data_IF_710118624708
#
_entry.id   IF_710118624708
#
_cell.length_a   1.000
_cell.length_b   1.000
_cell.length_c   1.000
_cell.angle_alpha   90.00
_cell.angle_beta   90.00
_cell.angle_gamma   90.00
#
_symmetry.space_group_name_H-M   'P 1'
#
loop_
_entity.id
_entity.type
_entity.pdbx_description
1 polymer ?
#
# COMPACT_ATOMS: atom_id res chain seq x y z
N UNK A 1 30.82 -2.59 -22.50
CA UNK A 1 29.75 -3.23 -21.47
C UNK A 1 28.86 -2.48 -21.52
N UNK A 2 27.25 -3.40 -22.22
CA UNK A 2 26.43 -2.64 -22.10
C UNK A 2 25.93 -2.35 -20.50
N UNK A 3 25.53 -1.02 -20.22
CA UNK A 3 24.71 -0.29 -19.65
C UNK A 3 23.06 -0.85 -19.19
N UNK A 4 23.53 -1.89 -17.75
CA UNK A 4 21.73 -2.38 -17.11
C UNK A 4 20.83 -1.12 -17.44
N UNK A 5 20.09 -1.11 -17.82
CA UNK A 5 18.79 -0.24 -18.02
C UNK A 5 17.52 -0.32 -18.15
N UNK A 6 16.87 0.12 -17.46
CA UNK A 6 15.09 -0.19 -16.86
C UNK A 6 14.28 1.05 -17.14
N UNK A 7 13.59 0.64 -17.87
CA UNK A 7 11.74 1.44 -18.01
C UNK A 7 10.98 1.17 -16.22
N UNK A 8 10.40 2.23 -15.87
CA UNK A 8 9.77 1.83 -15.03
C UNK A 8 8.53 3.34 -15.06
N UNK A 9 7.32 2.39 -16.16
CA UNK A 9 6.20 3.43 -15.81
C UNK A 9 5.01 3.08 -14.61
N UNK A 10 5.11 4.59 -14.21
CA UNK A 10 4.47 4.71 -12.45
C UNK A 10 3.34 5.72 -12.78
N UNK A 11 2.00 5.86 -12.85
CA UNK A 11 1.30 6.98 -12.37
C UNK A 11 1.57 7.75 -10.85
N UNK A 12 1.82 7.32 -9.75
CA UNK A 12 2.15 7.86 -8.47
C UNK A 12 3.65 8.05 -8.18
N UNK A 13 3.94 9.32 -8.43
CA UNK A 13 5.77 9.82 -8.37
C UNK A 13 5.45 11.13 -7.67
N UNK A 14 6.51 11.35 -7.29
CA UNK A 14 6.61 12.80 -6.57
C UNK A 14 6.18 13.86 -7.27
N UNK A 15 5.57 14.92 -6.84
CA UNK A 15 4.89 15.10 -5.54
C UNK A 15 3.69 14.32 -4.89
N UNK A 16 3.58 13.26 -6.05
CA UNK A 16 2.43 12.49 -4.80
C UNK A 16 2.62 12.12 -3.45
N UNK A 17 1.58 11.82 -2.23
CA UNK A 17 2.10 11.86 -1.22
C UNK A 17 1.23 10.03 -1.33
N UNK A 18 1.34 9.66 0.17
CA UNK A 18 1.10 8.54 -0.10
C UNK A 18 1.87 7.12 0.11
N UNK A 19 1.25 6.09 0.23
CA UNK A 19 2.45 4.80 0.37
C UNK A 19 2.38 4.14 -1.36
N UNK A 20 1.83 4.39 -2.02
CA UNK A 20 2.03 4.37 -3.20
C UNK A 20 2.90 4.36 -4.03
N UNK A 21 3.59 5.50 -3.59
CA UNK A 21 4.90 6.22 -4.16
C UNK A 21 6.20 5.59 -3.74
N UNK A 22 5.97 5.34 -2.54
CA UNK A 22 7.22 4.85 -1.43
C UNK A 22 7.79 3.81 -2.17
N UNK A 23 7.30 2.82 -2.88
CA UNK A 23 7.49 1.33 -3.26
C UNK A 23 8.90 1.68 -4.55
N UNK A 24 8.39 2.21 -5.27
CA UNK A 24 9.15 2.24 -6.46
C UNK A 24 10.23 3.56 -6.60
N UNK A 25 9.90 4.63 -5.60
CA UNK A 25 10.66 5.43 -5.65
C UNK A 25 12.26 4.95 -4.69
N UNK A 26 12.00 3.90 -3.49
CA UNK A 26 13.25 3.28 -3.14
C UNK A 26 13.65 2.12 -3.56
N UNK A 27 12.88 1.53 -4.25
CA UNK A 27 13.31 0.49 -5.64
C UNK A 27 14.48 1.19 -6.30
N UNK A 28 13.47 2.29 -7.48
CA UNK A 28 14.44 2.93 -7.91
C UNK A 28 15.90 3.44 -7.60
N UNK A 29 15.91 4.37 -6.39
CA UNK A 29 17.32 4.53 -5.55
C UNK A 29 18.10 3.11 -5.48
N UNK A 30 17.86 1.85 -4.82
CA UNK A 30 18.54 1.08 -4.79
C UNK A 30 18.82 0.53 -6.26
N UNK A 31 18.02 0.13 -7.50
CA UNK A 31 18.47 0.02 -8.72
C UNK A 31 19.78 0.44 -9.13
N UNK A 32 19.56 2.05 -8.81
CA UNK A 32 20.83 3.11 -8.75
C UNK A 32 21.99 2.62 -8.29
N UNK A 33 21.79 2.69 -7.21
CA UNK A 33 22.61 1.68 -5.80
C UNK A 33 23.49 0.02 -6.70
N UNK A 34 22.83 -0.42 -7.38
CA UNK A 34 23.43 -2.03 -7.68
C UNK A 34 23.90 -1.47 -9.24
N UNK A 35 24.08 -0.03 -9.75
CA UNK A 35 24.77 -0.11 -10.81
C UNK A 35 23.62 0.18 -12.36
N UNK A 36 22.46 0.36 -11.83
CA UNK A 36 21.27 0.13 -13.13
C UNK A 36 21.04 1.78 -13.76
N UNK A 37 20.67 1.82 -14.91
CA UNK A 37 20.30 3.49 -15.61
C UNK A 37 19.13 3.11 -15.35
N UNK A 38 18.12 4.07 -14.46
CA UNK A 38 16.99 4.10 -14.24
C UNK A 38 16.06 5.36 -15.08
N UNK A 39 15.18 4.58 -15.80
CA UNK A 39 14.53 5.70 -16.47
C UNK A 39 13.17 5.58 -15.45
N UNK A 40 12.49 5.95 -15.53
CA UNK A 40 10.83 6.41 -14.68
C UNK A 40 9.94 7.33 -16.09
N UNK A 41 8.90 6.95 -16.10
CA UNK A 41 7.88 7.25 -16.84
C UNK A 41 6.98 7.80 -16.15
N UNK A 42 6.34 9.02 -16.02
CA UNK A 42 5.51 9.69 -14.87
C UNK A 42 4.68 10.65 -15.99
N UNK A 43 3.29 10.96 -15.56
CA UNK A 43 2.55 11.88 -15.99
C UNK A 43 2.93 13.81 -15.39
N UNK A 44 2.85 14.48 -16.75
CA UNK A 44 2.78 15.85 -16.11
C UNK A 44 2.10 16.16 -15.62
N UNK A 45 1.64 16.96 -14.52
CA UNK A 45 0.66 17.63 -14.07
C UNK A 45 -0.32 16.85 -13.53
N UNK A 46 -0.53 15.09 -13.13
CA UNK A 46 -1.02 14.34 -12.84
C UNK A 46 -2.16 15.15 -11.83
N UNK A 47 -3.30 14.21 -11.16
CA UNK A 47 -4.39 14.37 -10.11
C UNK A 47 -4.36 13.75 -9.31
N UNK A 48 -3.38 14.23 -8.75
CA UNK A 48 -3.24 13.02 -7.16
C UNK A 48 -4.06 13.82 -6.28
N UNK A 49 -5.01 12.92 -5.31
CA UNK A 49 -5.34 13.03 -4.10
C UNK A 49 -4.65 13.59 -2.86
N UNK A 50 -3.60 13.10 -3.00
CA UNK A 50 -2.63 13.50 -1.54
C UNK A 50 -1.39 14.13 -2.53
N UNK A 51 -1.01 15.09 -1.59
CA UNK A 51 0.18 15.75 -2.76
C UNK A 51 1.04 16.01 -1.37
N UNK A 52 2.52 15.87 -1.24
CA UNK A 52 3.67 16.13 -0.24
C UNK A 52 4.73 16.31 -1.46
N UNK A 53 4.75 18.05 -1.43
CA UNK A 53 5.35 18.83 -1.80
C UNK A 53 6.54 18.71 -1.87
N UNK A 54 7.54 18.11 -0.36
CA UNK A 54 8.70 17.83 -0.01
C UNK A 54 9.35 16.75 -0.49
N UNK A 55 8.14 15.37 -1.47
CA UNK A 55 8.48 14.65 -1.92
C UNK A 55 9.77 14.22 -3.03
N UNK A 56 9.52 15.67 -3.76
CA UNK A 56 10.31 15.73 -4.99
C UNK A 56 11.88 15.75 -4.78
N UNK A 57 12.14 16.63 -3.43
CA UNK A 57 13.32 16.86 -2.94
C UNK A 57 14.59 15.47 -2.59
N UNK A 58 13.53 14.50 -2.63
CA UNK A 58 14.39 13.55 -2.26
C UNK A 58 14.60 12.15 -3.18
N UNK A 59 14.15 12.69 -4.57
CA UNK A 59 14.69 11.91 -6.05
C UNK A 59 15.99 11.99 -5.92
N UNK A 60 16.62 10.55 -5.95
CA UNK A 60 17.45 10.36 -6.32
C UNK A 60 18.14 11.06 -8.33
N UNK A 61 19.14 12.12 -8.23
CA UNK A 61 19.52 13.16 -9.41
C UNK A 61 20.43 12.01 -10.23
N UNK A 62 20.12 10.97 -10.04
CA UNK A 62 20.77 9.84 -10.90
C UNK A 62 19.40 8.83 -11.79
N UNK A 63 18.44 9.38 -11.15
CA UNK A 63 17.05 9.01 -12.00
C UNK A 63 16.87 9.40 -12.68
N UNK A 64 16.45 9.20 -14.10
CA UNK A 64 16.13 10.05 -15.20
C UNK A 64 14.59 10.09 -15.05
N UNK A 65 14.14 11.45 -15.08
CA UNK A 65 12.41 10.99 -15.28
C UNK A 65 11.83 11.57 -16.27
N UNK A 66 10.92 11.01 -17.01
CA UNK A 66 10.56 11.19 -17.60
C UNK A 66 8.78 12.06 -17.80
N UNK A 67 8.64 13.52 -18.02
CA UNK A 67 6.95 13.62 -17.45
C UNK A 67 6.50 13.52 -19.03
N UNK A 68 5.16 12.73 -19.16
CA UNK A 68 4.39 12.73 -20.03
C UNK A 68 3.46 13.85 -20.11
N UNK A 69 3.49 13.89 -21.40
CA UNK A 69 1.87 14.57 -21.21
C UNK A 69 0.68 14.06 -21.46
N UNK A 70 -0.54 13.95 -20.98
CA UNK A 70 -1.64 13.09 -21.27
C UNK A 70 -2.79 14.28 -21.12
N UNK A 71 -3.98 13.35 -20.88
CA UNK A 71 -5.21 13.75 -21.07
C UNK A 71 -5.99 13.62 -19.96
N UNK A 72 -6.39 13.91 -19.02
CA UNK A 72 -7.56 13.19 -17.79
C UNK A 72 -8.51 13.79 -17.41
N UNK A 73 -10.04 13.34 -17.88
CA UNK A 73 -11.30 13.74 -18.19
C UNK A 73 -11.82 14.40 -16.98
N UNK A 74 -11.11 14.04 -15.99
CA UNK A 74 -11.71 13.95 -14.57
C UNK A 74 -12.30 15.55 -14.13
N UNK A 75 -11.81 16.42 -14.95
CA UNK A 75 -12.53 18.26 -14.73
C UNK A 75 -14.05 18.30 -15.44
N UNK A 76 -13.79 17.68 -16.94
CA UNK A 76 -15.28 17.76 -17.65
C UNK A 76 -16.00 16.95 -17.00
N UNK A 77 -16.07 15.26 -16.45
CA UNK A 77 -16.67 14.90 -15.70
C UNK A 77 -17.55 15.62 -14.20
N UNK A 78 -16.86 16.27 -13.65
CA UNK A 78 -16.96 16.53 -12.27
C UNK A 78 -18.24 17.80 -12.66
N UNK A 79 -17.84 18.37 -13.72
CA UNK A 79 -18.89 19.69 -14.53
C UNK A 79 -20.20 19.15 -15.12
N UNK A 80 -19.77 18.21 -16.08
CA UNK A 80 -21.60 17.16 -16.65
C UNK A 80 -21.99 16.31 -15.61
N UNK A 81 -21.46 16.01 -14.63
CA UNK A 81 -22.00 15.22 -13.11
C UNK A 81 -22.27 15.46 -11.63
N UNK A 82 -22.02 16.94 -11.78
CA UNK A 82 -22.56 18.05 -10.76
C UNK A 82 -21.94 17.59 -9.66
N UNK A 83 -21.88 18.57 -8.47
CA UNK A 83 -21.67 18.05 -7.05
C UNK A 83 -22.93 18.19 -6.39
N UNK A 84 -23.90 17.58 -7.16
CA UNK A 84 -25.13 16.99 -6.01
C UNK A 84 -25.08 15.78 -5.44
N UNK A 85 -25.36 15.66 -4.08
CA UNK A 85 -25.36 14.79 -3.44
C UNK A 85 -24.40 13.63 -2.99
N UNK A 86 -24.49 13.49 -1.42
CA UNK A 86 -24.37 12.56 -0.50
C UNK A 86 -24.46 11.21 -0.74
N UNK A 87 -24.91 10.89 -2.13
CA UNK A 87 -25.77 9.52 -2.08
C UNK A 87 -24.84 8.70 -3.34
N UNK A 88 -24.55 7.75 -2.66
CA UNK A 88 -23.55 6.37 -3.94
C UNK A 88 -24.14 6.61 -4.76
N UNK A 89 -23.26 7.33 -6.08
CA UNK A 89 -23.45 6.90 -7.57
C UNK A 89 -23.87 5.77 -7.96
N UNK A 90 -24.92 5.71 -8.25
CA UNK A 90 -25.58 4.68 -9.13
C UNK A 90 -24.46 4.19 -9.92
N UNK A 91 -24.15 3.06 -10.55
CA UNK A 91 -23.00 2.68 -11.33
C UNK A 91 -24.03 3.69 -12.56
N UNK A 92 -23.45 4.40 -13.11
CA UNK A 92 -23.92 4.62 -14.45
C UNK A 92 -23.21 3.95 -15.39
N UNK A 93 -23.99 3.14 -16.67
CA UNK A 93 -23.06 2.28 -17.58
C UNK A 93 -22.43 2.87 -18.29
N UNK A 94 -22.72 4.75 -18.67
CA UNK A 94 -21.58 5.19 -19.01
C UNK A 94 -19.93 5.41 -18.20
N UNK A 95 -20.02 5.67 -17.29
CA UNK A 95 -18.68 5.54 -16.54
C UNK A 95 -18.30 4.51 -16.53
N UNK A 96 -18.84 2.91 -16.86
CA UNK A 96 -18.55 1.80 -16.82
C UNK A 96 -17.77 1.49 -18.39
N UNK A 97 -18.54 1.84 -19.47
CA UNK A 97 -18.13 1.96 -21.12
C UNK A 97 -16.92 2.68 -21.21
N UNK A 98 -16.77 3.96 -20.51
CA UNK A 98 -16.42 5.18 -20.83
C UNK A 98 -14.22 4.87 -19.75
N UNK A 99 -14.83 4.08 -19.26
CA UNK A 99 -13.54 4.19 -18.57
C UNK A 99 -12.93 3.11 -18.16
N UNK A 100 -13.12 1.92 -18.75
CA UNK A 100 -12.32 0.74 -18.52
C UNK A 100 -11.42 0.92 -19.03
N UNK A 101 -10.14 0.44 -17.94
CA UNK A 101 -10.35 0.05 -17.33
C UNK A 101 -10.31 0.29 -15.45
N UNK A 102 -9.77 1.82 -15.85
CA UNK A 102 -9.74 2.84 -14.72
C UNK A 102 -10.07 4.35 -15.71
N UNK A 103 -10.04 5.39 -14.84
CA UNK A 103 -9.94 6.95 -15.46
C UNK A 103 -8.53 7.43 -16.13
N UNK A 104 -7.79 6.70 -15.90
CA UNK A 104 -6.44 7.24 -17.10
C UNK A 104 -6.57 6.64 -17.86
N UNK A 105 -7.36 5.73 -18.76
CA UNK A 105 -7.23 4.88 -20.37
C UNK A 105 -7.00 5.84 -20.95
N UNK A 106 -7.44 6.98 -20.94
CA UNK A 106 -6.96 8.02 -22.16
C UNK A 106 -5.16 8.32 -21.79
N UNK A 107 -4.46 7.94 -20.93
CA UNK A 107 -3.24 8.13 -20.81
C UNK A 107 -2.62 7.07 -21.73
N UNK A 108 -3.25 6.03 -21.56
CA UNK A 108 -2.54 4.71 -22.76
C UNK A 108 -2.07 4.94 -23.86
N UNK A 109 -2.63 5.35 -24.45
CA UNK A 109 -2.13 5.79 -26.34
C UNK A 109 -1.41 6.59 -26.19
N UNK A 110 -0.79 7.92 -25.67
CA UNK A 110 0.14 8.94 -25.75
C UNK A 110 1.46 8.03 -24.67
N UNK A 111 1.05 7.79 -23.92
CA UNK A 111 2.54 6.86 -22.87
C UNK A 111 3.09 6.09 -24.00
N UNK A 112 2.29 4.81 -24.34
CA UNK A 112 2.66 4.12 -25.11
C UNK A 112 3.45 4.86 -26.22
N UNK A 113 3.52 5.50 -27.69
CA UNK A 113 3.93 6.05 -28.12
C UNK A 113 4.99 6.89 -28.03
N UNK A 114 5.01 7.68 -26.52
CA UNK A 114 6.69 8.35 -26.08
C UNK A 114 7.05 6.83 -25.73
N UNK A 115 6.43 6.26 -24.86
CA UNK A 115 7.63 4.92 -24.89
C UNK A 115 8.28 3.99 -25.26
N UNK A 116 7.83 4.11 -26.66
CA UNK A 116 8.05 3.23 -27.53
C UNK A 116 8.98 3.54 -28.51
N UNK A 117 9.31 5.58 -28.87
CA UNK A 117 10.11 6.36 -29.69
C UNK A 117 11.16 6.27 -28.68
N UNK A 118 10.79 7.03 -27.15
CA UNK A 118 12.27 6.65 -26.39
C UNK A 118 13.09 5.50 -25.96
N UNK A 119 12.19 3.77 -26.01
CA UNK A 119 13.01 2.89 -26.30
C UNK A 119 13.94 2.53 -27.55
N UNK A 120 13.37 2.65 -28.48
CA UNK A 120 14.23 2.59 -30.03
C UNK A 120 14.96 3.53 -29.96
N UNK A 121 15.28 4.61 -29.32
CA UNK A 121 15.99 5.83 -29.52
C UNK A 121 17.43 5.48 -28.32
N UNK A 122 16.72 4.91 -27.25
CA UNK A 122 18.17 4.65 -26.06
C UNK A 122 18.19 3.40 -25.44
N UNK A 123 18.15 2.07 -26.87
CA UNK A 123 18.17 1.01 -26.21
C UNK A 123 17.73 0.17 -25.56
N UNK A 124 16.49 0.95 -24.69
CA UNK A 124 15.68 -0.22 -23.64
C UNK A 124 14.77 -1.02 -24.05
N UNK A 125 15.58 -2.22 -23.49
CA UNK A 125 14.31 -3.37 -23.57
C UNK A 125 13.43 -3.99 -22.57
N UNK A 126 13.73 -3.37 -21.38
CA UNK A 126 13.39 -3.69 -19.68
C UNK A 126 12.44 -2.73 -19.37
N UNK A 127 11.01 -3.05 -19.04
CA UNK A 127 9.97 -2.16 -18.92
C UNK A 127 8.79 -2.47 -17.42
N UNK A 128 9.42 -1.91 -16.27
CA UNK A 128 8.15 -2.30 -15.39
C UNK A 128 6.96 -1.54 -15.59
N UNK A 129 6.10 -2.14 -15.45
CA UNK A 129 4.57 -1.02 -14.97
C UNK A 129 4.13 -1.36 -13.75
N UNK A 130 3.30 -0.50 -13.16
CA UNK A 130 3.07 -0.51 -11.85
C UNK A 130 1.09 0.28 -11.80
N UNK A 131 1.03 -1.13 -10.94
CA UNK A 131 -0.84 -0.55 -11.08
C UNK A 131 -1.12 -0.79 -9.35
N UNK A 132 -2.10 0.19 -8.82
CA UNK A 132 -3.01 0.90 -9.30
C UNK A 132 -2.67 2.17 -10.08
N UNK A 133 -3.07 2.60 -11.00
CA UNK A 133 -4.10 2.41 -12.39
C UNK A 133 -3.67 1.58 -13.02
N UNK A 134 -4.69 0.77 -13.33
CA UNK A 134 -3.92 -1.11 -14.01
C UNK A 134 -4.20 -0.25 -15.19
N UNK A 135 -4.54 0.75 -16.02
CA UNK A 135 -4.31 0.91 -17.48
C UNK A 135 -2.89 1.30 -17.80
N UNK A 136 -2.12 1.38 -16.45
CA UNK A 136 -0.56 1.30 -17.20
C UNK A 136 0.02 0.39 -17.54
N UNK A 137 -0.97 -1.29 -17.58
CA UNK A 137 0.05 -2.52 -17.85
C UNK A 137 -0.65 -2.95 -19.12
N UNK A 138 -1.81 -2.18 -19.68
CA UNK A 138 -2.17 -1.94 -21.14
C UNK A 138 -0.82 -1.32 -21.71
N UNK A 139 -0.14 -0.59 -21.25
CA UNK A 139 0.90 0.48 -22.16
C UNK A 139 2.07 -0.86 -22.32
N UNK A 140 2.43 -1.58 -21.11
CA UNK A 140 3.16 -2.86 -21.32
C UNK A 140 3.17 -4.07 -21.91
N UNK A 141 1.33 -4.31 -22.14
CA UNK A 141 1.42 -5.34 -22.70
C UNK A 141 1.81 -4.68 -24.90
N UNK A 142 1.31 -3.57 -25.11
CA UNK A 142 0.93 -3.23 -26.02
C UNK A 142 2.71 -3.24 -26.76
N UNK A 143 3.64 -2.30 -25.86
CA UNK A 143 5.21 -2.63 -26.06
C UNK A 143 5.54 -4.20 -25.98
N UNK A 144 5.02 -4.70 -25.87
CA UNK A 144 5.46 -5.96 -25.32
C UNK A 144 5.34 -6.83 -27.15
N UNK A 145 3.80 -6.41 -27.06
CA UNK A 145 3.81 -7.28 -28.18
C UNK A 145 4.07 -6.53 -29.82
N UNK A 146 4.82 -5.35 -29.61
CA UNK A 146 4.72 -4.44 -31.05
C UNK A 146 6.94 -4.45 -30.80
N UNK A 147 7.25 -3.89 -29.73
CA UNK A 147 8.72 -4.10 -29.89
C UNK A 147 9.31 -5.08 -28.86
N UNK A 148 8.63 -6.24 -28.60
CA UNK A 148 9.13 -7.47 -27.96
C UNK A 148 9.91 -6.92 -26.81
N UNK A 149 9.88 -5.90 -26.06
CA UNK A 149 10.81 -5.93 -24.92
C UNK A 149 10.18 -6.86 -23.51
N UNK A 150 11.32 -6.89 -22.49
CA UNK A 150 11.21 -8.05 -21.10
C UNK A 150 10.19 -6.92 -20.64
N UNK A 151 8.82 -7.62 -20.48
CA UNK A 151 8.14 -6.81 -19.36
C UNK A 151 7.67 -7.10 -18.15
N UNK A 152 7.65 -6.65 -17.21
CA UNK A 152 7.24 -7.28 -16.22
C UNK A 152 6.18 -6.10 -15.41
N UNK A 153 4.89 -7.18 -15.32
CA UNK A 153 3.84 -6.30 -13.92
C UNK A 153 3.64 -6.38 -12.91
N UNK A 154 4.01 -5.27 -12.39
CA UNK A 154 3.57 -5.00 -10.92
C UNK A 154 1.96 -4.76 -10.39
N UNK A 155 1.81 -5.41 -9.97
CA UNK A 155 0.25 -5.89 -9.14
C UNK A 155 0.32 -5.26 -7.65
N UNK A 156 0.25 -3.98 -7.15
CA UNK A 156 0.40 -3.97 -5.92
C UNK A 156 -0.78 -4.05 -5.03
N UNK A 157 -1.93 -4.04 -5.63
CA UNK A 157 -3.49 -4.62 -5.65
C UNK A 157 -4.17 -5.62 -6.52
N UNK A 158 -4.93 -6.09 -5.76
CA UNK A 158 -6.05 -7.25 -6.92
C UNK A 158 -6.43 -6.22 -8.05
N UNK A 159 -7.14 -7.01 -8.96
CA UNK A 159 -7.65 -5.91 -9.81
C UNK A 159 -8.39 -6.22 -10.23
N UNK A 160 -9.19 -7.05 -10.96
CA UNK A 160 -10.96 -7.70 -11.08
C UNK A 160 -11.49 -8.09 -9.92
N UNK A 161 -10.65 -8.55 -8.87
CA UNK A 161 -11.59 -9.15 -7.18
C UNK A 161 -11.24 -8.24 -6.62
N UNK A 162 -11.02 -6.72 -6.67
CA UNK A 162 -10.33 -5.68 -6.21
C UNK A 162 -12.07 -5.21 -4.99
N UNK A 163 -12.16 -5.28 -3.78
CA UNK A 163 -12.87 -4.97 -2.68
C UNK A 163 -14.02 -3.39 -2.95
N UNK A 164 -13.18 -2.97 -3.63
CA UNK A 164 -13.69 -1.72 -3.73
C UNK A 164 -14.18 -2.22 -5.14
N UNK A 165 -14.21 -2.60 -6.04
CA UNK A 165 -14.76 -2.86 -7.69
C UNK A 165 -16.62 -3.28 -6.72
N UNK A 166 -16.50 -4.80 -5.76
CA UNK A 166 -17.96 -5.09 -5.06
C UNK A 166 -18.55 -3.60 -4.70
N UNK A 167 -17.86 -2.76 -3.51
CA UNK A 167 -18.83 -1.76 -3.12
C UNK A 167 -19.05 -0.55 -3.88
N UNK A 168 -18.65 -0.61 -5.62
CA UNK A 168 -19.20 0.36 -6.57
C UNK A 168 -20.15 -0.41 -7.25
N UNK A 169 -20.92 -1.33 -6.59
CA UNK A 169 -21.95 -2.47 -7.46
C UNK A 169 -22.12 -2.63 -8.59
N UNK A 170 -20.30 -2.50 -9.22
CA UNK A 170 -19.79 -2.76 -10.67
C UNK A 170 -20.82 -3.92 -11.25
N UNK A 171 -21.38 -3.57 -13.08
CA UNK A 171 -22.06 -4.55 -13.48
C UNK A 171 -21.42 -5.62 -13.60
N UNK A 172 -21.59 -7.17 -13.51
CA UNK A 172 -21.12 -8.70 -14.26
C UNK A 172 -20.64 -8.29 -15.18
N UNK A 173 -21.11 -7.94 -16.24
CA UNK A 173 -20.44 -7.78 -17.75
C UNK A 173 -19.14 -6.83 -17.58
N UNK A 174 -19.08 -5.78 -16.92
CA UNK A 174 -17.87 -5.30 -16.52
C UNK A 174 -16.80 -5.85 -15.57
N UNK A 175 -17.61 -6.45 -14.88
CA UNK A 175 -16.69 -7.49 -13.89
C UNK A 175 -15.85 -8.62 -14.87
N UNK A 176 -16.62 -9.06 -15.91
CA UNK A 176 -16.01 -10.47 -16.30
C UNK A 176 -15.19 -9.73 -17.53
N UNK A 177 -15.75 -8.20 -18.02
CA UNK A 177 -14.27 -7.76 -18.92
C UNK A 177 -13.21 -7.39 -18.00
N UNK A 178 -12.96 -7.02 -16.86
CA UNK A 178 -11.66 -6.65 -15.66
C UNK A 178 -10.91 -7.88 -15.82
N UNK A 179 -11.73 -9.19 -15.47
CA UNK A 179 -11.11 -10.69 -15.34
C UNK A 179 -10.80 -11.07 -16.80
N UNK A 180 -11.27 -10.72 -17.50
CA UNK A 180 -10.27 -11.05 -19.14
C UNK A 180 -9.07 -10.80 -19.70
N UNK A 181 -9.33 -8.96 -19.39
CA UNK A 181 -7.96 -8.16 -19.34
C UNK A 181 -6.66 -8.67 -18.61
N UNK A 182 -7.35 -8.86 -17.27
CA UNK A 182 -6.54 -8.89 -15.88
C UNK A 182 -5.68 -10.40 -16.64
N UNK A 183 -6.45 -11.22 -17.10
CA UNK A 183 -5.95 -12.17 -17.40
C UNK A 183 -5.44 -12.50 -18.50
N UNK A 184 -5.11 -11.16 -19.90
CA UNK A 184 -4.32 -11.07 -21.01
C UNK A 184 -3.23 -10.73 -20.66
N UNK A 185 -3.33 -9.53 -19.15
CA UNK A 185 -1.95 -9.17 -18.82
C UNK A 185 -1.25 -9.75 -18.46
N UNK A 186 -1.93 -10.55 -17.06
CA UNK A 186 -0.81 -12.03 -16.63
C UNK A 186 0.07 -12.84 -17.52
N UNK A 187 -1.15 -13.45 -18.34
CA UNK A 187 -0.41 -14.19 -19.60
C UNK A 187 0.72 -14.19 -20.41
N UNK A 188 0.94 -12.84 -20.46
CA UNK A 188 1.53 -12.26 -21.52
C UNK A 188 2.65 -11.49 -21.07
N UNK A 189 3.19 -11.31 -19.79
CA UNK A 189 4.45 -10.48 -19.14
C UNK A 189 5.30 -11.79 -18.78
N UNK A 190 6.28 -11.49 -18.95
CA UNK A 190 7.34 -12.31 -18.75
C UNK A 190 8.11 -12.30 -17.37
N UNK A 191 7.37 -11.25 -16.92
CA UNK A 191 7.52 -11.54 -14.80
C UNK A 191 6.07 -10.90 -14.33
N UNK A 192 5.86 -11.64 -13.54
CA UNK A 192 4.63 -10.40 -12.39
C UNK A 192 5.39 -10.48 -11.00
N UNK A 193 5.23 -9.30 -10.97
CA UNK A 193 4.98 -8.75 -9.05
C UNK A 193 3.86 -8.37 -8.64
N UNK A 194 3.85 -9.54 -7.10
CA UNK A 194 2.75 -9.21 -6.22
C UNK A 194 3.10 -8.56 -5.18
N UNK A 195 3.05 -7.93 -3.97
CA UNK A 195 2.81 -7.17 -2.70
C UNK A 195 2.61 -8.24 -1.65
N UNK A 196 1.76 -9.27 -1.93
CA UNK A 196 0.60 -10.35 -1.06
C UNK A 196 1.15 -11.48 -1.86
N UNK A 197 1.49 -12.80 -0.72
CA UNK A 197 1.69 -14.35 -1.11
C UNK A 197 0.36 -14.54 -1.78
N UNK A 198 -0.93 -14.42 -1.57
CA UNK A 198 -2.50 -14.70 -1.37
C UNK A 198 -2.34 -14.55 -3.18
N UNK A 199 -2.20 -13.15 -3.48
CA UNK A 199 -2.22 -12.57 -4.70
C UNK A 199 -1.33 -13.20 -5.55
N UNK A 200 0.19 -13.95 -4.99
CA UNK A 200 0.88 -14.27 -6.20
C UNK A 200 0.16 -15.87 -6.13
N UNK A 201 -0.10 -16.35 -5.32
CA UNK A 201 -0.52 -17.68 -5.51
C UNK A 201 -1.41 -17.70 -6.51
N UNK A 202 -3.12 -16.63 -6.29
CA UNK A 202 -3.47 -16.38 -7.42
C UNK A 202 -3.66 -16.53 -8.65
N UNK A 203 -2.27 -15.78 -8.79
CA UNK A 203 -1.68 -15.05 -10.12
C UNK A 203 -1.18 -16.64 -10.65
N UNK A 204 0.02 -17.59 -10.15
CA UNK A 204 0.90 -18.28 -10.21
C UNK A 204 -0.14 -20.21 -11.11
N UNK A 205 -1.73 -19.57 -10.87
CA UNK A 205 -2.63 -20.67 -11.55
C UNK A 205 -2.52 -20.17 -12.84
N UNK A 206 -2.53 -18.85 -13.22
CA UNK A 206 -2.34 -18.43 -14.91
C UNK A 206 -0.89 -18.32 -15.28
N UNK A 207 -0.36 -17.20 -14.57
CA UNK A 207 1.53 -17.78 -15.59
C UNK A 207 2.27 -17.55 -13.74
N UNK A 208 2.90 -19.19 -13.92
CA UNK A 208 3.87 -19.20 -12.91
C UNK A 208 5.21 -18.68 -12.85
N UNK A 209 5.41 -17.40 -13.52
CA UNK A 209 6.62 -16.35 -13.45
C UNK A 209 5.76 -14.93 -12.38
N UNK A 210 5.07 -15.90 -11.47
CA UNK A 210 5.02 -14.38 -10.52
C UNK A 210 5.95 -15.05 -9.18
N UNK A 211 6.22 -13.70 -8.99
CA UNK A 211 6.75 -13.35 -7.67
C UNK A 211 6.43 -12.60 -6.55
N UNK A 212 6.33 -12.87 -5.39
CA UNK A 212 6.30 -11.87 -4.43
C UNK A 212 7.07 -10.80 -3.57
N UNK A 213 7.06 -9.98 -4.34
CA UNK A 213 8.17 -8.43 -4.02
C UNK A 213 7.14 -7.19 -3.10
N UNK A 214 7.32 -7.51 -2.17
CA UNK A 214 6.40 -6.83 -0.97
C UNK A 214 7.30 -5.57 -0.92
N UNK A 215 6.39 -4.46 -0.04
CA UNK A 215 6.85 -2.80 -0.20
C UNK A 215 8.06 -2.71 0.35
N UNK A 216 7.87 -3.50 1.57
CA UNK A 216 8.94 -3.41 2.60
C UNK A 216 9.19 -2.35 3.04
N UNK A 217 10.54 -1.86 3.74
CA UNK A 217 10.75 -0.30 4.53
C UNK A 217 12.22 -0.02 4.31
N UNK A 218 12.50 1.20 4.12
CA UNK A 218 13.69 1.95 3.93
C UNK A 218 14.73 1.68 5.32
N UNK A 219 14.36 2.77 6.15
CA UNK A 219 15.63 2.62 6.97
C UNK A 219 14.73 2.45 8.42
N UNK A 220 15.49 1.95 9.46
CA UNK A 220 15.04 1.55 10.40
C UNK A 220 14.44 2.54 11.47
N UNK A 221 13.75 2.99 12.47
CA UNK A 221 13.31 3.11 13.22
C UNK A 221 13.61 3.05 14.80
N UNK A 222 14.27 4.16 15.54
CA UNK A 222 15.24 3.91 16.90
C UNK A 222 13.82 3.29 17.69
N UNK A 223 14.22 2.95 18.86
CA UNK A 223 13.44 2.90 20.17
C UNK A 223 14.07 3.39 21.06
N UNK A 224 12.79 4.44 21.42
CA UNK A 224 13.13 5.09 22.61
C UNK A 224 12.38 5.00 23.99
N UNK A 225 12.97 5.26 25.04
CA UNK A 225 11.90 5.34 26.25
C UNK A 225 10.80 6.10 26.32
N UNK A 226 9.47 5.98 27.28
CA UNK A 226 8.71 6.37 27.39
C UNK A 226 8.00 6.01 28.14
N UNK A 227 7.35 7.42 29.19
CA UNK A 227 6.58 7.45 30.40
C UNK A 227 5.34 6.62 30.60
N UNK A 228 4.57 5.87 29.37
CA UNK A 228 3.54 5.78 29.44
C UNK A 228 3.62 4.89 28.41
N UNK A 229 2.45 3.65 28.47
CA UNK A 229 2.33 2.50 27.75
C UNK A 229 1.19 3.02 26.01
N UNK A 230 2.59 3.97 25.57
CA UNK A 230 1.62 3.95 24.47
C UNK A 230 0.86 3.16 23.22
N UNK A 231 0.05 3.81 22.57
CA UNK A 231 -0.98 2.53 21.90
C UNK A 231 -0.91 3.60 20.21
N UNK A 232 -0.48 3.30 19.46
CA UNK A 232 -0.29 4.05 18.21
C UNK A 232 -1.30 3.32 16.97
N UNK A 233 -2.18 4.27 16.43
CA UNK A 233 -2.29 3.89 15.13
C UNK A 233 -1.96 4.87 14.70
N UNK A 234 -1.74 4.85 13.06
CA UNK A 234 -1.36 6.05 11.90
C UNK A 234 -1.93 6.18 10.99
N UNK A 235 -2.21 7.27 9.75
CA UNK A 235 -2.62 6.82 8.67
C UNK A 235 -4.62 7.02 8.50
N UNK A 236 -5.18 6.62 7.18
CA UNK A 236 -6.24 6.34 7.22
C UNK A 236 -6.97 5.64 7.36
N UNK A 237 -8.15 5.44 8.19
CA UNK A 237 -9.22 4.89 8.70
C UNK A 237 -10.56 4.58 8.48
N UNK A 238 -11.34 4.13 7.23
CA UNK A 238 -12.33 3.91 6.99
C UNK A 238 -13.75 3.15 7.58
N UNK A 239 -14.68 3.33 7.27
CA UNK A 239 -15.76 2.45 8.02
C UNK A 239 -15.41 0.90 7.96
N UNK A 240 -15.02 0.45 7.17
CA UNK A 240 -14.81 -0.87 6.70
C UNK A 240 -13.47 -1.73 7.02
N UNK A 241 -12.82 -1.01 7.99
CA UNK A 241 -11.27 -1.08 8.83
C UNK A 241 -11.60 -0.56 10.33
N UNK A 242 -13.26 -0.44 10.37
CA UNK A 242 -13.29 -0.06 11.90
C UNK A 242 -13.15 -1.42 12.98
N UNK A 243 -12.47 -1.14 13.80
CA UNK A 243 -11.47 -2.44 14.93
C UNK A 243 -12.54 -2.30 16.43
N UNK A 244 -13.99 -2.42 16.02
CA UNK A 244 -15.06 -1.89 17.05
C UNK A 244 -14.85 -3.07 18.46
N UNK A 245 -14.19 -4.25 18.22
CA UNK A 245 -13.91 -4.85 19.27
C UNK A 245 -12.18 -4.29 20.14
N UNK A 246 -11.51 -3.92 19.60
CA UNK A 246 -10.49 -3.28 20.39
C UNK A 246 -11.40 -1.82 20.68
N UNK A 247 -12.12 -1.28 20.76
CA UNK A 247 -12.68 0.23 20.75
C UNK A 247 -13.32 -0.26 22.77
N UNK A 248 -13.89 -1.29 22.27
CA UNK A 248 -14.18 -1.91 23.56
C UNK A 248 -13.14 -2.54 24.46
N UNK A 249 -12.55 -3.61 24.15
CA UNK A 249 -11.21 -3.81 25.02
C UNK A 249 -10.80 -3.10 25.79
N UNK A 250 -10.52 -1.80 25.35
CA UNK A 250 -9.45 -0.75 25.42
C UNK A 250 -10.32 0.28 26.43
N UNK A 251 -11.96 0.61 26.33
CA UNK A 251 -12.63 0.87 27.11
C UNK A 251 -12.81 0.00 28.41
N UNK A 252 -12.95 -1.41 28.59
CA UNK A 252 -13.05 -2.07 29.72
C UNK A 252 -11.47 -2.22 30.16
N UNK A 253 -10.51 -2.30 29.62
CA UNK A 253 -9.46 -2.11 30.62
C UNK A 253 -9.12 -1.07 31.50
N UNK A 254 -9.69 0.21 30.78
CA UNK A 254 -9.25 1.38 31.45
C UNK A 254 -10.18 1.42 32.67
N UNK A 255 -11.56 0.69 32.23
CA UNK A 255 -12.08 1.01 33.44
C UNK A 255 -12.32 -0.30 34.46
N UNK A 256 -11.30 -1.30 34.07
CA UNK A 256 -11.13 -2.35 35.22
C UNK A 256 -9.80 -2.83 35.76
N UNK A 257 -8.79 -1.75 35.42
CA UNK A 257 -7.35 -1.91 35.86
C UNK A 257 -6.85 -0.42 35.72
N UNK A 258 -6.95 0.20 37.33
CA UNK A 258 -6.27 1.65 37.68
C UNK A 258 -5.14 2.00 37.17
N UNK A 259 -3.94 0.79 36.95
CA UNK A 259 -2.53 1.03 37.00
C UNK A 259 -2.75 1.30 35.39
N UNK A 260 -3.66 0.84 34.78
CA UNK A 260 -3.70 0.91 33.38
C UNK A 260 -4.02 1.98 32.78
N UNK A 261 -5.38 2.64 33.21
CA UNK A 261 -6.02 4.02 33.32
C UNK A 261 -5.02 4.62 33.41
N UNK A 262 -3.89 5.11 34.15
CA UNK A 262 -2.99 5.83 35.17
C UNK A 262 -1.82 6.27 33.64
N UNK A 263 -2.00 4.67 33.45
CA UNK A 263 -0.35 4.76 32.53
C UNK A 263 -0.46 4.64 30.92
N UNK A 264 -2.04 4.25 30.34
CA UNK A 264 -1.97 3.89 28.96
C UNK A 264 -2.12 5.86 28.62
N UNK A 265 -1.70 5.19 26.94
CA UNK A 265 -2.06 6.59 26.11
C UNK A 265 -2.22 6.17 25.02
N UNK A 266 -3.12 6.45 24.39
CA UNK A 266 -4.13 5.91 23.18
C UNK A 266 -4.35 6.74 22.03
N UNK A 267 -2.95 6.83 20.84
CA UNK A 267 -3.11 7.94 20.07
C UNK A 267 -3.74 7.44 18.68
N UNK A 268 -3.97 8.19 17.82
CA UNK A 268 -4.64 8.23 16.70
C UNK A 268 -4.26 9.35 15.77
N UNK A 269 -3.15 8.77 14.46
CA UNK A 269 -2.83 10.18 13.73
C UNK A 269 -3.21 9.96 12.56
N UNK A 270 -4.16 11.07 11.77
CA UNK A 270 -4.63 10.94 10.38
C UNK A 270 -5.86 11.24 10.34
N UNK A 271 -6.54 10.81 8.77
CA UNK A 271 -7.79 10.98 8.63
C UNK A 271 -8.84 9.36 9.13
N UNK A 272 -9.00 9.65 10.36
CA UNK A 272 -10.26 8.67 10.63
C UNK A 272 -11.39 9.07 10.52
N UNK A 273 -12.41 8.05 10.12
CA UNK A 273 -13.30 8.56 9.82
C UNK A 273 -14.49 9.32 10.71
N UNK A 274 -15.71 9.94 10.60
CA UNK A 274 -16.83 10.50 11.43
C UNK A 274 -17.36 9.70 11.96
N UNK A 275 -17.82 8.12 11.32
CA UNK A 275 -18.50 7.44 11.54
C UNK A 275 -18.02 6.41 12.54
N UNK A 276 -16.73 6.60 12.74
CA UNK A 276 -15.34 5.47 13.56
C UNK A 276 -15.68 6.30 14.94
N UNK A 277 -15.31 8.30 14.55
CA UNK A 277 -15.25 8.86 15.55
C UNK A 277 -16.55 8.77 16.73
N UNK A 278 -17.50 8.76 15.77
CA UNK A 278 -19.40 8.88 16.39
C UNK A 278 -19.42 7.67 17.29
N UNK A 279 -18.90 6.31 17.35
CA UNK A 279 -19.32 5.24 17.15
C UNK A 279 -19.23 4.79 19.15
N UNK A 280 -20.61 4.75 19.34
CA UNK A 280 -20.57 4.73 20.54
C UNK A 280 -19.39 3.48 21.59
N UNK A 281 -18.67 2.49 20.72
CA UNK A 281 -17.37 1.88 21.07
C UNK A 281 -16.42 2.26 21.42
N UNK A 282 -16.19 3.17 20.14
CA UNK A 282 -14.95 4.36 20.45
C UNK A 282 -15.08 5.58 21.05
N UNK A 283 -16.68 6.45 21.61
CA UNK A 283 -16.29 7.11 22.64
C UNK A 283 -16.24 6.74 23.94
N UNK A 284 -16.57 5.46 24.32
CA UNK A 284 -16.29 5.33 25.71
C UNK A 284 -14.77 5.07 26.38
N UNK A 285 -13.85 5.40 24.96
CA UNK A 285 -12.59 5.70 25.51
C UNK A 285 -12.28 6.72 25.56
N UNK A 286 -12.26 7.04 27.02
CA UNK A 286 -12.00 8.56 27.50
C UNK A 286 -10.82 9.00 27.18
N UNK A 287 -9.86 8.14 27.55
CA UNK A 287 -8.39 8.44 27.55
C UNK A 287 -7.65 8.49 25.97
N UNK A 288 -8.42 8.82 25.33
CA UNK A 288 -7.57 9.06 23.45
C UNK A 288 -6.84 10.32 22.82
N UNK A 289 -6.30 10.57 22.32
CA UNK A 289 -5.67 11.51 21.65
C UNK A 289 -6.02 11.26 19.98
N UNK A 290 -6.15 12.06 19.19
CA UNK A 290 -6.72 12.21 17.72
C UNK A 290 -5.97 13.63 16.77
N UNK A 291 -5.14 12.74 16.31
CA UNK A 291 -3.95 13.95 15.51
C UNK A 291 -4.49 14.62 14.37
N UNK A 292 -4.56 15.33 13.58
CA UNK A 292 -4.67 15.17 12.44
C UNK A 292 -3.16 14.79 11.53
N UNK A 293 -3.28 14.41 10.25
CA UNK A 293 -2.12 14.03 8.92
C UNK A 293 -1.23 14.74 9.69
N UNK A 294 0.14 13.94 10.29
CA UNK A 294 1.64 14.80 10.10
C UNK A 294 2.28 14.30 9.55
N UNK A 295 3.75 15.07 9.30
CA UNK A 295 4.68 14.34 8.53
C UNK A 295 5.24 13.39 8.52
N UNK A 296 5.93 12.52 7.42
CA UNK A 296 6.36 10.89 7.86
C UNK A 296 7.66 11.22 9.06
N UNK A 297 8.16 12.38 9.23
CA UNK A 297 9.58 12.30 10.40
C UNK A 297 8.47 12.50 11.87
N UNK A 298 7.88 13.24 11.84
CA UNK A 298 6.84 13.06 12.91
C UNK A 298 5.55 11.86 13.33
N UNK A 299 5.64 10.90 12.05
CA UNK A 299 5.32 9.85 12.52
C UNK A 299 6.44 8.88 13.08
N UNK A 300 7.70 8.94 12.28
CA UNK A 300 8.82 7.90 12.95
C UNK A 300 9.12 8.39 14.12
N UNK A 301 8.95 9.44 14.89
CA UNK A 301 8.73 10.11 16.22
C UNK A 301 8.14 9.33 17.01
N UNK A 302 6.53 9.63 16.47
CA UNK A 302 5.33 8.86 17.18
C UNK A 302 6.11 7.22 17.55
N UNK A 303 6.34 6.81 16.31
CA UNK A 303 6.66 5.10 16.56
C UNK A 303 7.97 4.95 17.69
N UNK A 304 9.06 5.58 17.22
CA UNK A 304 9.90 5.33 18.38
C UNK A 304 9.53 5.63 20.15
N UNK A 305 8.44 6.40 20.17
CA UNK A 305 8.00 6.50 21.79
C UNK A 305 6.81 5.62 22.19
N UNK A 306 6.48 4.56 21.07
CA UNK A 306 5.48 3.64 21.24
C UNK A 306 5.35 2.12 21.77
N UNK A 307 4.64 1.92 22.43
CA UNK A 307 5.16 0.23 23.30
C UNK A 307 4.28 -0.71 21.84
N UNK A 308 3.04 -0.37 21.23
CA UNK A 308 2.26 -1.00 20.83
C UNK A 308 2.11 -0.11 19.22
N UNK A 309 1.89 -0.98 18.15
CA UNK A 309 1.39 -0.40 17.16
C UNK A 309 0.71 -0.92 16.43
N UNK A 310 -0.58 -0.80 16.07
CA UNK A 310 -2.12 -0.97 15.91
C UNK A 310 -1.79 -0.78 14.34
N UNK A 311 -2.59 -1.59 13.32
CA UNK A 311 -2.72 -2.23 12.31
C UNK A 311 -3.86 -3.03 11.98
N UNK A 312 -5.12 -2.20 11.02
CA UNK A 312 -5.95 -2.98 10.54
C UNK A 312 -6.25 -3.19 9.40
N UNK A 313 -6.26 -4.12 9.05
CA UNK A 313 -6.83 -4.84 7.15
C UNK A 313 -8.11 -4.41 7.42
N UNK A 314 -8.59 -4.73 6.24
CA UNK A 314 -10.17 -4.59 5.51
C UNK A 314 -11.13 -5.49 5.97
N UNK A 315 -11.90 -5.49 7.03
CA UNK A 315 -13.37 -6.25 7.02
C UNK A 315 -13.61 -7.25 5.95
N UNK A 316 -13.13 -7.88 4.83
CA UNK A 316 -14.00 -8.57 4.13
C UNK A 316 -13.53 -9.67 3.58
N UNK A 317 -14.14 -10.72 3.69
CA UNK A 317 -13.69 -12.04 3.17
C UNK A 317 -13.00 -12.46 2.31
N UNK A 318 -12.59 -11.41 0.97
CA UNK A 318 -11.76 -11.41 -0.22
C UNK A 318 -11.06 -10.18 0.25
N UNK A 319 -10.45 -9.77 1.05
CA UNK A 319 -9.63 -8.94 1.16
C UNK A 319 -8.02 -9.03 1.65
N UNK A 320 -7.94 -10.88 2.02
CA UNK A 320 -6.47 -11.46 2.54
C UNK A 320 -5.78 -11.64 1.99
N UNK A 321 -5.54 -11.13 0.87
CA UNK A 321 -4.41 -10.07 0.00
C UNK A 321 -4.10 -8.84 0.37
N UNK A 322 -4.64 -8.21 1.07
CA UNK A 322 -4.21 -6.50 1.23
C UNK A 322 -3.50 -6.22 2.67
N UNK A 323 -1.79 -5.86 2.36
CA UNK A 323 -1.38 -5.64 3.46
C UNK A 323 -1.32 -4.02 3.83
N UNK A 324 -1.97 -3.48 4.72
CA UNK A 324 -1.72 -1.82 4.93
C UNK A 324 -0.16 -1.28 5.03
N UNK A 325 -0.33 0.00 3.80
CA UNK A 325 1.12 0.39 3.79
C UNK A 325 2.10 0.49 4.95
N UNK A 326 0.91 0.83 6.12
CA UNK A 326 1.84 1.22 7.37
C UNK A 326 2.77 0.38 8.18
N UNK A 327 2.11 -1.43 8.14
CA UNK A 327 2.57 -1.93 8.23
C UNK A 327 3.87 -2.47 8.16
N UNK A 328 4.79 -2.22 6.84
CA UNK A 328 6.12 -2.27 7.07
C UNK A 328 6.77 -0.79 7.64
N UNK A 329 6.08 0.14 7.72
CA UNK A 329 6.89 1.04 8.20
C UNK A 329 6.43 0.37 9.95
N UNK A 330 5.45 0.20 10.03
CA UNK A 330 6.06 -0.22 11.67
C UNK A 330 6.92 -1.26 11.68
N UNK A 331 6.96 -2.56 10.90
CA UNK A 331 7.92 -3.07 11.17
C UNK A 331 9.32 -2.75 11.29
N UNK A 332 9.57 -1.81 10.40
CA UNK A 332 11.00 -1.25 10.77
C UNK A 332 11.08 -0.52 12.04
N UNK A 333 10.54 -0.51 13.07
CA UNK A 333 11.17 -0.44 14.47
C UNK A 333 10.81 -1.56 15.07
N UNK A 334 10.83 -2.42 15.21
CA UNK A 334 11.20 -3.85 15.80
C UNK A 334 9.79 -3.93 17.06
N UNK A 335 9.15 -2.76 17.02
CA UNK A 335 8.25 -3.04 18.38
C UNK A 335 6.83 -3.92 18.26
N UNK A 336 6.42 -4.00 19.16
CA UNK A 336 4.80 -5.10 18.93
C UNK A 336 4.09 -4.41 17.87
N UNK A 337 3.40 -4.75 17.34
CA UNK A 337 2.52 -5.21 16.66
C UNK A 337 1.22 -5.80 16.67
N UNK A 338 -0.16 -4.60 16.63
CA UNK A 338 -1.41 -5.54 16.80
C UNK A 338 -1.85 -5.24 15.67
N UNK A 339 -1.68 -6.60 15.07
CA UNK A 339 -3.00 -6.51 14.12
C UNK A 339 -4.59 -6.77 13.96
N UNK A 340 -5.29 -6.15 13.39
CA UNK A 340 -6.58 -6.65 13.18
C UNK A 340 -6.74 -6.80 11.87
N UNK A 341 -7.18 -8.11 11.80
CA UNK A 341 -7.11 -9.02 10.25
C UNK A 341 -8.01 -10.02 10.28
N UNK A 342 -8.82 -9.99 9.44
CA UNK A 342 -9.35 -11.73 8.61
C UNK A 342 -8.07 -13.03 9.19
N UNK A 343 -8.38 -14.33 9.91
CA UNK A 343 -7.52 -15.40 9.84
C UNK A 343 -7.58 -15.36 8.09
N UNK A 344 -6.07 -16.04 8.17
CA UNK A 344 -5.12 -16.55 6.89
C UNK A 344 -5.19 -15.17 5.76
N UNK A 345 -5.33 -14.15 6.35
CA UNK A 345 -4.81 -12.63 5.80
C UNK A 345 -3.30 -12.50 5.77
N UNK A 346 -2.85 -11.81 4.43
CA UNK A 346 -1.18 -11.87 4.60
C UNK A 346 -0.65 -11.38 5.80
N UNK A 347 -1.37 -10.22 5.95
CA UNK A 347 -0.89 -9.45 7.38
C UNK A 347 -0.66 -10.73 8.36
N UNK A 348 -1.89 -11.18 8.73
CA UNK A 348 -1.35 -12.03 9.87
C UNK A 348 -0.33 -12.88 9.69
N UNK A 349 -0.09 -13.57 8.20
CA UNK A 349 0.85 -14.26 8.22
C UNK A 349 2.69 -13.78 7.96
N UNK A 350 2.69 -12.29 7.86
CA UNK A 350 3.67 -11.91 7.98
C UNK A 350 4.34 -11.80 9.56
N UNK A 351 3.41 -10.91 10.30
CA UNK A 351 3.27 -10.87 11.81
C UNK A 351 3.70 -12.32 12.60
N UNK A 352 3.49 -13.72 12.26
CA UNK A 352 3.56 -14.65 12.84
C UNK A 352 4.95 -15.00 12.00
N UNK A 353 5.11 -15.10 10.90
CA UNK A 353 6.62 -15.37 10.45
C UNK A 353 7.40 -14.38 10.76
N UNK A 354 7.21 -12.99 10.93
CA UNK A 354 8.75 -11.57 11.80
C UNK A 354 8.26 -11.73 13.17
N UNK A 355 7.47 -12.58 14.15
CA UNK A 355 7.29 -12.55 15.56
C UNK A 355 7.30 -11.09 15.90
N UNK A 356 6.47 -10.14 14.77
CA UNK A 356 6.41 -9.10 15.32
C UNK A 356 5.52 -8.51 16.59
N UNK A 357 4.67 -9.51 16.07
CA UNK A 357 3.63 -9.23 17.35
C UNK A 357 2.43 -10.33 17.41
N UNK A 358 0.76 -10.07 17.50
CA UNK A 358 -0.04 -10.95 17.08
C UNK A 358 -0.90 -10.30 16.31
N UNK A 359 -1.88 -10.98 15.05
CA UNK A 359 -2.99 -10.66 14.75
C UNK A 359 -4.45 -11.31 15.02
N UNK A 360 -5.64 -10.55 15.40
CA UNK A 360 -6.68 -10.84 15.94
C UNK A 360 -7.82 -10.98 14.79
N UNK A 361 -8.65 -11.68 14.75
CA UNK A 361 -10.18 -11.64 13.53
C UNK A 361 -10.84 -10.16 14.60
N UNK A 362 -11.92 -9.36 13.50
CA UNK A 362 -12.47 -8.69 14.35
C UNK A 362 -13.25 -8.68 15.34
N UNK A 363 -13.64 -10.26 15.22
CA UNK A 363 -14.53 -10.82 16.38
C UNK A 363 -13.85 -11.01 17.83
N UNK A 364 -12.60 -10.91 17.86
CA UNK A 364 -12.17 -11.79 18.97
C UNK A 364 -11.88 -10.51 20.11
N UNK A 365 -12.20 -10.78 21.04
CA UNK A 365 -12.61 -9.79 22.35
C UNK A 365 -11.50 -10.77 23.56
N UNK A 366 -11.94 -11.51 24.20
CA UNK A 366 -11.38 -12.15 25.00
C UNK A 366 -10.09 -12.33 25.12
N UNK A 367 -9.19 -12.81 23.90
CA UNK A 367 -7.26 -12.82 23.57
C UNK A 367 -7.43 -11.51 23.16
N UNK A 368 -7.54 -10.87 22.24
CA UNK A 368 -7.08 -9.55 22.09
C UNK A 368 -7.06 -8.39 23.58
N UNK A 369 -8.28 -8.63 24.49
CA UNK A 369 -7.82 -8.34 25.82
C UNK A 369 -6.99 -8.75 26.59
N UNK A 370 -6.79 -10.07 26.88
CA UNK A 370 -5.07 -10.61 27.16
C UNK A 370 -4.12 -10.34 27.06
N UNK A 371 -4.34 -10.36 25.29
CA UNK A 371 -3.32 -9.73 25.07
C UNK A 371 -1.95 -8.22 25.08
N UNK A 372 -3.41 -7.21 25.13
CA UNK A 372 -3.27 -5.91 25.52
C UNK A 372 -2.79 -5.77 27.06
N UNK A 373 -3.29 -6.46 27.64
CA UNK A 373 -2.57 -6.04 29.10
C UNK A 373 -1.80 -6.50 29.53
N UNK A 374 -1.54 -8.02 28.98
CA UNK A 374 -0.06 -9.20 29.04
C UNK A 374 1.12 -7.84 28.56
N UNK A 375 0.66 -7.45 27.64
CA UNK A 375 1.63 -6.20 26.84
C UNK A 375 1.95 -5.22 27.60
N UNK A 376 1.05 -4.85 28.11
CA UNK A 376 0.95 -3.33 29.53
C UNK A 376 1.88 -4.21 30.57
N UNK A 377 1.91 -5.07 31.11
CA UNK A 377 2.78 -6.07 32.32
C UNK A 377 3.93 -6.10 31.98
N UNK A 378 3.94 -6.60 30.57
CA UNK A 378 5.65 -6.49 30.32
C UNK A 378 6.23 -5.30 30.25
N UNK A 379 5.45 -4.39 30.05
CA UNK A 379 5.81 -2.89 29.36
C UNK A 379 6.08 -2.21 31.26
N UNK A 380 5.62 -2.24 32.65
CA UNK A 380 5.63 -2.50 33.81
C UNK A 380 6.91 -2.50 34.31
N UNK A 381 7.11 -4.32 34.10
CA UNK A 381 8.28 -5.04 34.19
C UNK A 381 9.71 -4.86 33.52
N UNK A 382 9.70 -4.00 32.61
CA UNK A 382 10.75 -3.63 32.05
C UNK A 382 10.99 -4.57 30.48
N UNK A 383 9.98 -5.70 30.78
CA UNK A 383 10.43 -6.53 29.74
C UNK A 383 9.67 -6.43 28.19
N UNK A 384 9.52 -5.30 27.93
CA UNK A 384 9.30 -4.69 26.69
C UNK A 384 10.36 -4.97 25.87
N UNK A 385 10.25 -6.43 24.72
CA UNK A 385 11.45 -6.42 23.57
C UNK A 385 11.74 -5.66 22.69
N UNK A 386 12.24 -4.98 22.18
CA UNK A 386 12.34 -4.38 20.65
C UNK A 386 12.98 -5.02 19.65
N UNK A 387 12.67 -5.99 18.59
CA UNK A 387 13.10 -6.60 18.00
C UNK A 387 14.48 -6.22 16.94
N UNK A 388 15.34 -6.92 16.36
CA UNK A 388 15.94 -6.15 15.12
C UNK A 388 14.78 -6.72 13.70
N UNK A 389 13.97 -5.16 13.44
CA UNK A 389 13.55 -5.32 12.01
C UNK A 389 14.40 -6.79 11.05
N UNK A 390 13.16 -7.62 10.49
CA UNK A 390 13.41 -8.47 9.53
C UNK A 390 14.46 -8.16 8.25
N UNK A 391 15.63 -8.32 8.34
CA UNK A 391 16.40 -7.71 7.02
C UNK A 391 15.64 -7.79 5.42
N UNK A 392 14.85 -8.97 5.05
CA UNK A 392 14.15 -9.77 3.83
C UNK A 392 13.10 -8.68 3.95
N UNK A 393 12.85 -7.90 4.60
CA UNK A 393 11.94 -6.87 4.49
C UNK A 393 12.18 -5.40 3.92
N UNK A 394 13.70 -5.59 4.24
CA UNK A 394 14.49 -4.06 4.10
C UNK A 394 14.46 -3.95 2.26
N UNK A 395 13.89 -2.46 2.10
CA UNK A 395 13.73 -2.56 0.23
C UNK A 395 14.76 -2.81 -0.44
N UNK A 396 16.55 -2.80 0.24
CA UNK A 396 17.49 -2.70 -0.46
C UNK A 396 17.66 -4.51 -0.96
N UNK A 397 17.56 -5.19 0.26
CA UNK A 397 17.46 -6.71 -0.25
C UNK A 397 15.81 -6.82 -0.97
N UNK A 398 14.95 -6.60 -1.15
CA UNK A 398 14.10 -6.74 -2.23
C UNK A 398 14.35 -6.18 -3.41
N UNK A 399 14.90 -5.07 -3.68
CA UNK A 399 15.47 -4.61 -4.85
C UNK A 399 16.79 -5.72 -5.43
N UNK A 400 17.51 -6.26 -4.80
CA UNK A 400 18.48 -7.40 -4.92
C UNK A 400 17.94 -8.30 -5.82
N UNK A 401 16.75 -9.02 -4.93
CA UNK A 401 15.71 -9.54 -5.23
C UNK A 401 15.15 -9.60 -6.85
N UNK A 402 14.54 -8.13 -7.20
CA UNK A 402 13.92 -7.48 -8.05
C UNK A 402 15.29 -7.86 -9.36
N UNK A 403 16.43 -7.02 -8.69
CA UNK A 403 17.64 -7.26 -9.87
C UNK A 403 17.91 -8.78 -10.60
N UNK A 404 17.74 -9.61 -9.48
CA UNK A 404 18.11 -10.93 -10.02
C UNK A 404 17.04 -11.83 -11.03
N UNK A 405 15.90 -10.88 -10.79
CA UNK A 405 14.57 -11.66 -11.69
C UNK A 405 15.20 -10.58 -13.20
N UNK A 406 14.63 -9.14 -12.94
CA UNK A 406 15.31 -8.69 -14.13
C UNK A 406 16.25 -9.22 -15.06
N UNK A 407 17.34 -9.20 -14.49
CA UNK A 407 18.77 -10.32 -15.21
C UNK A 407 18.51 -11.49 -15.59
N UNK A 408 17.40 -12.58 -15.29
CA UNK A 408 17.08 -13.82 -15.37
C UNK A 408 15.86 -13.61 -16.79
N UNK A 409 15.40 -12.70 -17.17
CA UNK A 409 14.42 -12.72 -18.34
C UNK A 409 15.19 -12.54 -20.08
#
# INVERSE_FOLDING_TARGET
>A
MNRKSIGILTYYWPPSGGSGVQRWLRFSDHLVELGWEVHVFTFKNPKYDIIDKKSGDIINPEIVVNKIKGFEPSKFLKSMFGNKSNKPLKPSIIRELFFFPDSRRFLVGPTYRFIKKYFLENNLNHLITTGPPHSMHQVGLKLKIDIKIKWISDFRDPWSNFFQNKLLNQLESTHKKHEREEKRILKNADAIFTTSKNLKDKFDKINHRCHYVPSGFGNIISSKPYKKFRILYSGTMKPIQNPSNLWCVLADLINSHEDFEKRVEIVLIGNIDNDILNSEEFKRIKKREIKSPVSKNEIDNEIEISELLVVCSVNLNDSNDIIPGKFFHYLSSGKKILGISNNGSDLEKIIIETQSGRSFGYDNYDDLKNYIYESFKNYLDKKSITKNPPSKYMSLNIAKKIEQIIINL
#
